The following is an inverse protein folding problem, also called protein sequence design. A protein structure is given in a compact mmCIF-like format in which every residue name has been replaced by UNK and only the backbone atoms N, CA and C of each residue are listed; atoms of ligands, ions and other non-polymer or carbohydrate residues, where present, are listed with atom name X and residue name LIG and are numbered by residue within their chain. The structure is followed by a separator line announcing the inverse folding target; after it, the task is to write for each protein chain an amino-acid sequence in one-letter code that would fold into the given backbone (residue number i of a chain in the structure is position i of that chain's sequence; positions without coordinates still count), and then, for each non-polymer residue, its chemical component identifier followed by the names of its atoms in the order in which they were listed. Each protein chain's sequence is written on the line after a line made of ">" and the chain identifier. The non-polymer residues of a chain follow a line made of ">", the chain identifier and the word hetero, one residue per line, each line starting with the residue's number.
data_IF_255243952499
#
_entry.id   IF_255243952499
#
_cell.length_a   1.000
_cell.length_b   1.000
_cell.length_c   1.000
_cell.angle_alpha   90.00
_cell.angle_beta   90.00
_cell.angle_gamma   90.00
#
_symmetry.space_group_name_H-M   'P 1'
#
loop_
_entity.id
_entity.type
_entity.pdbx_description
1 polymer ?
#
# COMPACT_ATOMS: atom_id res chain seq x y z
N UNK A 1 -14.20 -6.31 4.28
CA UNK A 1 -12.08 -5.47 4.30
C UNK A 1 -12.45 -4.45 5.54
N UNK A 2 -13.34 -3.38 5.66
CA UNK A 2 -13.09 -2.22 6.80
C UNK A 2 -13.77 -2.48 8.07
N UNK A 3 -14.32 -3.88 8.49
CA UNK A 3 -14.58 -4.61 10.12
C UNK A 3 -13.16 -4.89 10.37
N UNK A 4 -12.68 -5.69 9.82
CA UNK A 4 -11.30 -6.49 10.02
C UNK A 4 -10.19 -5.54 10.13
N UNK A 5 -10.27 -4.53 9.22
CA UNK A 5 -9.49 -3.82 9.44
C UNK A 5 -9.54 -2.48 10.61
N UNK A 6 -10.75 -2.23 10.82
CA UNK A 6 -11.13 -1.55 12.12
C UNK A 6 -11.05 -2.23 12.99
N UNK A 7 -10.83 -3.62 13.32
CA UNK A 7 -10.72 -4.30 14.73
C UNK A 7 -9.41 -4.57 15.01
N UNK A 8 -8.35 -4.83 13.77
CA UNK A 8 -6.78 -4.91 13.90
C UNK A 8 -6.49 -3.36 14.95
N UNK A 9 -6.79 -2.50 14.42
CA UNK A 9 -6.72 -1.32 14.81
C UNK A 9 -6.92 -1.13 16.34
N UNK A 10 -7.85 -1.42 16.30
CA UNK A 10 -8.65 -1.54 17.87
C UNK A 10 -7.74 -2.15 18.94
N UNK A 11 -7.44 -3.68 18.11
CA UNK A 11 -6.67 -4.93 19.13
C UNK A 11 -5.12 -4.27 19.22
N UNK A 12 -4.89 -3.48 18.09
CA UNK A 12 -3.18 -3.97 17.97
C UNK A 12 -2.94 -2.66 17.37
N UNK A 13 -3.80 -1.41 17.42
CA UNK A 13 -2.89 -0.01 16.80
C UNK A 13 -2.22 -0.04 15.33
N UNK A 14 -2.90 -1.16 14.73
CA UNK A 14 -2.00 -1.03 13.03
C UNK A 14 -2.96 -0.06 12.41
N UNK A 15 -1.87 0.84 11.77
CA UNK A 15 -2.65 2.00 10.69
C UNK A 15 -3.78 1.61 9.87
N UNK A 16 -4.55 2.12 9.48
CA UNK A 16 -5.35 1.79 8.85
C UNK A 16 -5.37 2.23 7.34
N UNK A 17 -4.66 3.25 7.12
CA UNK A 17 -3.71 3.93 6.13
C UNK A 17 -2.52 3.81 5.74
N UNK A 18 -2.31 4.37 4.69
CA UNK A 18 -0.86 5.06 4.79
C UNK A 18 -0.46 6.09 5.40
N UNK A 19 -1.53 7.26 5.23
CA UNK A 19 -1.63 8.73 6.01
C UNK A 19 -1.66 8.52 7.27
N UNK A 20 -1.82 7.60 7.75
CA UNK A 20 -2.20 7.11 9.43
C UNK A 20 -0.38 6.72 10.11
N UNK A 21 0.06 6.44 9.41
CA UNK A 21 1.36 5.78 9.73
C UNK A 21 2.42 7.02 9.74
N UNK A 22 2.47 8.36 9.16
CA UNK A 22 3.04 9.24 9.41
C UNK A 22 4.46 9.33 8.76
N UNK A 23 5.17 8.38 8.53
CA UNK A 23 5.81 8.00 6.94
C UNK A 23 5.94 7.88 6.16
N UNK A 24 4.62 7.70 5.49
CA UNK A 24 4.62 8.58 3.81
C UNK A 24 3.93 9.60 3.44
N UNK A 25 4.71 10.40 2.52
CA UNK A 25 3.55 11.56 2.05
C UNK A 25 2.86 11.46 0.94
N UNK A 26 1.72 11.98 0.41
CA UNK A 26 1.29 11.54 -1.02
C UNK A 26 2.31 11.71 -1.89
N UNK A 27 2.99 12.65 -2.36
CA UNK A 27 4.58 13.06 -3.26
C UNK A 27 5.05 11.70 -3.41
N UNK A 28 5.23 10.49 -2.58
CA UNK A 28 6.12 9.85 -2.23
C UNK A 28 5.58 8.63 -3.13
N UNK A 29 4.05 8.32 -3.39
CA UNK A 29 3.14 7.71 -4.31
C UNK A 29 4.13 7.30 -5.59
N UNK A 30 4.32 7.79 -6.25
CA UNK A 30 4.82 7.86 -7.23
C UNK A 30 6.23 6.85 -6.92
N UNK A 31 6.93 7.40 -6.55
CA UNK A 31 8.54 6.92 -6.67
C UNK A 31 8.12 5.85 -5.95
N UNK A 32 7.41 5.18 -4.82
CA UNK A 32 7.11 3.96 -3.91
C UNK A 32 6.38 2.79 -5.06
N UNK A 33 5.93 3.43 -5.89
CA UNK A 33 5.27 2.77 -6.86
C UNK A 33 6.33 2.20 -8.08
N UNK A 34 6.81 2.59 -8.65
CA UNK A 34 8.50 2.41 -8.99
C UNK A 34 9.49 1.42 -8.41
N UNK A 35 9.62 1.72 -7.33
CA UNK A 35 10.17 0.88 -6.27
C UNK A 35 9.69 -0.35 -5.72
N UNK A 36 8.29 -0.82 -6.28
CA UNK A 36 7.92 -2.01 -6.24
C UNK A 36 8.03 -2.86 -7.13
N UNK A 37 8.15 -2.03 -8.76
CA UNK A 37 8.38 -2.71 -9.73
C UNK A 37 9.93 -3.59 -10.02
N UNK A 38 10.38 -2.61 -9.49
CA UNK A 38 11.94 -3.32 -9.10
C UNK A 38 12.39 -4.14 -7.77
N UNK A 39 11.05 -4.52 -6.90
CA UNK A 39 11.14 -5.91 -6.30
C UNK A 39 11.60 -7.07 -6.79
N UNK A 40 12.24 -7.92 -5.93
CA UNK A 40 12.41 -9.36 -6.93
C UNK A 40 10.85 -10.26 -6.32
N UNK A 41 10.07 -9.73 -5.53
CA UNK A 41 8.84 -10.22 -5.09
C UNK A 41 7.70 -10.31 -6.05
N UNK A 42 7.95 -9.14 -6.82
CA UNK A 42 6.31 -9.21 -7.35
C UNK A 42 6.74 -9.59 -8.53
N UNK A 43 7.61 -10.85 -8.94
CA UNK A 43 7.51 -12.06 -9.78
C UNK A 43 6.63 -12.83 -9.34
N UNK A 44 6.71 -13.08 -7.99
CA UNK A 44 5.42 -13.89 -7.47
C UNK A 44 3.87 -13.96 -7.66
N UNK A 45 3.30 -12.58 -8.03
CA UNK A 45 2.23 -11.65 -8.03
C UNK A 45 1.59 -12.89 -8.81
N UNK A 46 0.14 -13.17 -8.37
CA UNK A 46 -0.56 -14.29 -9.63
C UNK A 46 -1.22 -13.10 -10.85
N UNK A 47 -0.64 -11.64 -10.58
CA UNK A 47 -1.49 -10.49 -11.73
C UNK A 47 -0.26 -9.99 -11.88
N UNK A 48 0.14 -9.84 -13.25
CA UNK A 48 0.93 -9.05 -13.99
C UNK A 48 0.37 -7.51 -13.17
N UNK A 49 1.45 -6.75 -12.72
CA UNK A 49 1.12 -5.49 -12.49
C UNK A 49 2.22 -4.47 -13.03
N UNK A 50 1.50 -3.45 -13.88
CA UNK A 50 2.47 -2.05 -14.41
C UNK A 50 2.90 -1.13 -13.25
N UNK A 51 2.86 0.63 -13.62
CA UNK A 51 2.92 1.14 -12.65
C UNK A 51 1.76 2.20 -12.45
N UNK A 52 0.72 1.74 -13.25
CA UNK A 52 -0.82 2.44 -13.05
C UNK A 52 -1.45 1.38 -11.98
N UNK A 53 -1.15 0.25 -11.92
CA UNK A 53 -1.86 -0.81 -10.82
C UNK A 53 -1.23 -0.47 -9.50
N UNK A 54 -0.02 -0.23 -9.74
CA UNK A 54 1.08 -0.24 -8.51
C UNK A 54 0.53 0.98 -7.50
N UNK A 55 0.65 2.69 -8.34
CA UNK A 55 -0.08 3.41 -7.55
C UNK A 55 -1.63 3.49 -7.63
N UNK A 56 -2.74 2.89 -8.24
CA UNK A 56 -3.83 2.67 -7.95
C UNK A 56 -3.93 2.32 -6.68
N UNK A 57 -3.02 0.78 -6.02
CA UNK A 57 -3.19 0.54 -4.58
C UNK A 57 -2.53 1.15 -3.82
N UNK A 58 -2.03 1.65 -4.35
CA UNK A 58 -1.03 2.54 -2.85
C UNK A 58 -1.94 3.79 -2.73
N UNK A 59 -2.82 4.73 -3.92
CA UNK A 59 -3.66 5.55 -3.71
C UNK A 59 -5.27 4.98 -2.55
N UNK A 60 -5.38 3.77 -3.03
CA UNK A 60 -6.25 3.15 -2.22
C UNK A 60 -6.37 2.97 -1.10
N UNK A 61 -5.09 2.80 -0.56
CA UNK A 61 -4.63 2.76 0.89
C UNK A 61 -4.41 4.19 1.52
N UNK A 62 -4.07 5.12 0.92
CA UNK A 62 -3.58 6.44 1.36
C UNK A 62 -4.52 7.04 2.81
#
# INVERSE_FOLDING_TARGET
>A
IREIRDELHRRCKLPRTLSETGKVTKDQIAKIAEMALDDGSIIYNPVEVDLQDAIAVLENAW
#
